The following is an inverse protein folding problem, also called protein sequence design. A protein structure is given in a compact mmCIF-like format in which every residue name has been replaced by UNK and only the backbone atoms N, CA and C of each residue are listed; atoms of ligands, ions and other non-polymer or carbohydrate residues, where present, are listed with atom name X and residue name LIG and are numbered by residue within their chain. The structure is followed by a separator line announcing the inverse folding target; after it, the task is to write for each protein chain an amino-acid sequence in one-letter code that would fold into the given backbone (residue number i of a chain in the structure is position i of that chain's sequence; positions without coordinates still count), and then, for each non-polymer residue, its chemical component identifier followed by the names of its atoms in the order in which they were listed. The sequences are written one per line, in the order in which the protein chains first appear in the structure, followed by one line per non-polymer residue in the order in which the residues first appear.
data_IF_386219170358
#
_entry.id   IF_386219170358
#
_cell.length_a   1.000
_cell.length_b   1.000
_cell.length_c   1.000
_cell.angle_alpha   90.00
_cell.angle_beta   90.00
_cell.angle_gamma   90.00
#
_symmetry.space_group_name_H-M   'P 1'
#
loop_
_entity.id
_entity.type
_entity.pdbx_description
1 polymer ?
#
# COMPACT_ATOMS: atom_id res chain seq x y z
N UNK A 1 -17.11 -17.85 23.58
CA UNK A 1 -17.63 -18.16 22.21
C UNK A 1 -18.27 -17.10 21.05
N UNK A 2 -18.01 -16.48 20.03
CA UNK A 2 -18.68 -15.42 19.42
C UNK A 2 -20.35 -15.94 19.10
N UNK A 3 -21.23 -14.74 19.04
CA UNK A 3 -22.53 -14.83 18.50
C UNK A 3 -22.96 -14.07 17.95
N UNK A 4 -21.87 -12.74 17.45
CA UNK A 4 -21.74 -11.71 16.64
C UNK A 4 -21.09 -11.91 15.32
N UNK A 5 -21.16 -11.73 14.19
CA UNK A 5 -20.17 -11.94 13.36
C UNK A 5 -20.58 -10.51 12.23
N UNK A 6 -19.44 -9.42 12.67
CA UNK A 6 -19.60 -8.37 11.53
C UNK A 6 -18.67 -8.63 9.99
N UNK A 7 -19.24 -8.57 9.30
CA UNK A 7 -18.72 -8.33 7.73
C UNK A 7 -18.30 -7.36 7.42
N UNK A 8 -17.42 -6.61 6.98
CA UNK A 8 -17.36 -5.52 6.68
C UNK A 8 -16.33 -5.29 5.18
N UNK A 9 -16.78 -4.68 4.17
CA UNK A 9 -16.24 -4.44 3.08
C UNK A 9 -16.01 -3.22 2.82
N UNK A 10 -14.64 -2.97 2.51
CA UNK A 10 -13.70 -1.71 2.64
C UNK A 10 -13.14 -1.38 1.00
N UNK A 11 -14.31 0.07 0.99
CA UNK A 11 -13.01 1.07 -0.20
C UNK A 11 -12.80 1.73 0.07
N UNK A 12 -12.21 2.42 -0.82
CA UNK A 12 -11.09 4.14 -0.66
C UNK A 12 -11.99 4.54 0.52
N UNK A 13 -12.83 5.46 0.17
CA UNK A 13 -13.41 6.20 0.97
C UNK A 13 -14.21 6.39 1.94
N UNK A 14 -14.61 4.45 1.82
CA UNK A 14 -16.14 4.26 2.91
C UNK A 14 -15.70 2.44 2.87
N UNK A 15 -16.54 2.23 4.33
CA UNK A 15 -16.51 0.75 4.10
C UNK A 15 -18.37 0.26 4.22
N UNK A 16 -18.79 -0.72 3.94
CA UNK A 16 -19.76 -1.15 3.89
C UNK A 16 -19.71 -2.27 4.92
N UNK A 17 -20.43 -2.59 6.04
CA UNK A 17 -20.62 -3.30 7.08
C UNK A 17 -22.16 -4.06 7.11
N UNK A 18 -21.73 -5.31 7.34
CA UNK A 18 -23.15 -6.51 7.93
C UNK A 18 -22.82 -7.15 9.21
N UNK A 19 -23.74 -6.64 10.09
CA UNK A 19 -24.01 -8.05 11.40
C UNK A 19 -25.03 -9.00 11.66
N UNK A 20 -24.50 -10.29 11.78
CA UNK A 20 -25.33 -11.48 11.47
C UNK A 20 -25.14 -12.31 12.93
N UNK A 21 -26.26 -12.90 13.13
CA UNK A 21 -26.24 -13.81 14.18
C UNK A 21 -26.01 -15.24 14.05
N UNK A 22 -25.48 -15.98 14.90
CA UNK A 22 -25.47 -17.47 14.90
C UNK A 22 -26.40 -18.09 13.94
N UNK A 23 -27.42 -17.99 13.29
CA UNK A 23 -28.81 -18.18 12.46
C UNK A 23 -28.56 -17.48 11.06
N UNK A 24 -27.61 -16.75 10.71
CA UNK A 24 -27.16 -15.93 9.72
C UNK A 24 -28.20 -14.86 9.28
N UNK A 25 -29.12 -14.76 10.24
CA UNK A 25 -30.47 -13.61 9.83
C UNK A 25 -29.11 -11.81 10.28
N UNK A 26 -29.51 -11.36 9.22
CA UNK A 26 -29.15 -9.99 9.47
C UNK A 26 -29.62 -9.16 10.58
N UNK A 27 -28.55 -8.13 11.76
CA UNK A 27 -29.60 -7.98 12.75
C UNK A 27 -29.33 -6.13 12.50
N UNK A 28 -28.04 -5.85 12.02
CA UNK A 28 -28.05 -5.01 11.07
C UNK A 28 -26.72 -4.27 10.34
N UNK A 29 -27.30 -3.72 9.03
CA UNK A 29 -26.43 -3.10 8.37
C UNK A 29 -26.24 -2.09 7.93
N UNK A 30 -25.09 -1.45 7.57
CA UNK A 30 -24.88 -0.13 6.58
C UNK A 30 -23.48 0.44 6.30
N UNK A 31 -23.26 2.06 5.82
CA UNK A 31 -22.34 2.61 5.25
C UNK A 31 -21.55 3.46 6.00
N UNK A 32 -20.52 3.55 6.22
CA UNK A 32 -19.81 4.61 7.09
C UNK A 32 -17.91 5.16 6.24
N UNK A 33 -18.23 6.09 6.38
CA UNK A 33 -16.85 6.96 5.61
C UNK A 33 -15.32 6.41 6.58
N UNK A 34 -14.33 6.08 5.71
CA UNK A 34 -13.24 5.42 5.96
C UNK A 34 -12.36 6.82 6.53
N UNK A 35 -13.28 7.55 8.00
CA UNK A 35 -12.74 9.44 8.59
C UNK A 35 -13.16 8.50 10.09
N UNK A 36 -12.37 9.42 11.32
CA UNK A 36 -13.00 9.54 12.77
C UNK A 36 -14.52 9.16 13.00
N UNK A 37 -15.31 10.04 11.69
CA UNK A 37 -16.69 10.07 12.55
C UNK A 37 -17.40 9.17 11.59
N UNK A 38 -16.85 8.34 10.82
CA UNK A 38 -17.28 6.77 10.09
C UNK A 38 -17.04 5.69 11.22
N UNK A 39 -15.62 5.74 11.52
CA UNK A 39 -15.48 4.82 12.36
C UNK A 39 -15.84 5.03 13.59
N UNK A 40 -16.37 6.08 14.37
CA UNK A 40 -16.94 6.61 15.80
C UNK A 40 -18.47 5.71 15.52
N UNK A 41 -19.34 6.06 14.50
CA UNK A 41 -20.29 5.50 13.84
C UNK A 41 -20.76 4.41 14.01
N UNK A 42 -19.44 3.48 13.40
CA UNK A 42 -19.44 2.16 13.61
C UNK A 42 -19.07 1.42 14.59
N UNK A 43 -18.53 1.76 15.21
CA UNK A 43 -18.29 1.47 16.90
C UNK A 43 -19.45 1.28 17.81
N UNK A 44 -20.07 2.80 17.97
CA UNK A 44 -21.33 2.85 18.55
C UNK A 44 -21.99 1.88 18.11
N UNK A 45 -22.15 1.62 16.78
CA UNK A 45 -23.23 -0.11 16.32
C UNK A 45 -22.58 -1.03 16.77
N UNK A 46 -21.17 -1.42 16.56
CA UNK A 46 -21.13 -2.82 17.32
C UNK A 46 -20.83 -2.87 18.79
N UNK A 47 -20.97 -1.66 19.29
CA UNK A 47 -20.96 -1.43 21.10
C UNK A 47 -21.98 -2.61 21.26
N UNK A 48 -23.12 -2.32 20.39
CA UNK A 48 -24.17 -3.21 20.62
C UNK A 48 -24.61 -4.18 20.54
N UNK A 49 -23.75 -5.34 20.39
CA UNK A 49 -23.78 -6.72 20.37
C UNK A 49 -22.37 -7.59 21.01
N UNK A 50 -22.88 -7.96 21.83
CA UNK A 50 -22.04 -8.77 22.79
C UNK A 50 -21.82 -9.73 22.11
N UNK A 51 -20.02 -10.42 22.23
CA UNK A 51 -19.53 -10.89 21.93
C UNK A 51 -18.62 -11.14 20.43
N UNK A 52 -19.04 -9.85 19.69
CA UNK A 52 -18.85 -9.74 18.05
C UNK A 52 -17.27 -10.04 17.74
N UNK A 53 -17.72 -10.77 16.78
CA UNK A 53 -16.36 -10.94 15.99
C UNK A 53 -16.19 -10.10 14.35
N UNK A 54 -14.69 -9.22 14.19
CA UNK A 54 -15.34 -8.61 12.62
C UNK A 54 -13.87 -9.34 11.71
N UNK A 55 -15.14 -9.57 10.49
CA UNK A 55 -14.58 -10.02 9.59
C UNK A 55 -14.07 -8.83 7.89
N UNK A 56 -12.97 -8.78 7.97
CA UNK A 56 -12.50 -7.90 7.12
C UNK A 56 -11.94 -8.14 5.88
N UNK A 57 -12.61 -7.82 4.76
CA UNK A 57 -11.90 -8.18 3.07
C UNK A 57 -10.23 -7.53 3.38
N UNK A 58 -9.50 -8.44 3.00
CA UNK A 58 -7.96 -7.61 2.68
C UNK A 58 -7.81 -7.11 1.46
N UNK A 59 -8.53 -6.36 0.85
CA UNK A 59 -8.24 -5.80 0.04
C UNK A 59 -6.99 -4.60 -0.11
N UNK A 60 -6.32 -4.90 -1.05
CA UNK A 60 -5.04 -3.95 -1.30
C UNK A 60 -4.84 -3.26 0.01
N UNK A 61 -4.42 -1.97 0.70
CA UNK A 61 -4.20 -1.63 2.19
C UNK A 61 -5.35 -0.78 2.50
N UNK A 62 -6.76 -0.84 1.59
CA UNK A 62 -7.25 0.32 2.14
C UNK A 62 -8.07 -0.06 3.40
N UNK A 63 -8.01 -1.63 3.96
CA UNK A 63 -8.46 -2.04 5.00
C UNK A 63 -7.97 -1.68 6.15
N UNK A 64 -6.71 -1.23 6.39
CA UNK A 64 -5.60 -1.26 7.30
C UNK A 64 -5.92 -0.31 8.57
N UNK A 65 -6.72 1.30 8.05
CA UNK A 65 -6.67 2.33 9.47
C UNK A 65 -7.87 1.62 9.61
N UNK A 66 -8.75 1.30 9.44
CA UNK A 66 -9.66 0.19 10.10
C UNK A 66 -9.13 -0.73 11.04
N UNK A 67 -8.61 -1.86 10.57
CA UNK A 67 -7.78 -2.69 11.16
C UNK A 67 -7.26 -2.69 12.62
N UNK A 68 -6.32 -1.51 12.19
CA UNK A 68 -5.58 -0.76 13.37
C UNK A 68 -6.84 -0.15 14.29
N UNK A 69 -7.70 0.84 13.97
CA UNK A 69 -8.67 1.16 15.25
C UNK A 69 -9.59 0.08 16.22
N UNK A 70 -9.93 -0.59 14.70
CA UNK A 70 -10.20 -1.98 15.84
C UNK A 70 -9.63 -3.16 16.75
N UNK A 71 -8.06 -2.90 16.60
CA UNK A 71 -7.46 -3.85 17.23
C UNK A 71 -6.91 -2.78 18.56
N UNK A 72 -6.80 -1.45 18.38
CA UNK A 72 -6.87 -0.32 19.19
C UNK A 72 -8.07 -0.92 20.38
N UNK A 73 -8.76 -1.22 20.13
CA UNK A 73 -9.98 -1.63 21.04
C UNK A 73 -10.32 -2.59 21.60
N UNK A 74 -9.39 -3.72 20.98
CA UNK A 74 -9.08 -5.08 21.64
C UNK A 74 -9.94 -6.08 20.80
N UNK A 75 -10.54 -5.61 19.81
CA UNK A 75 -11.91 -6.16 18.70
C UNK A 75 -11.45 -7.35 18.43
N UNK A 76 -11.85 -8.57 18.51
CA UNK A 76 -11.41 -9.82 17.73
C UNK A 76 -11.88 -9.57 16.19
N UNK A 77 -10.82 -9.50 15.47
CA UNK A 77 -10.57 -9.14 14.04
C UNK A 77 -9.55 -10.20 13.53
N UNK A 78 -10.67 -10.65 11.72
CA UNK A 78 -9.81 -11.35 11.12
C UNK A 78 -10.01 -11.01 9.72
N UNK A 79 -8.70 -11.09 9.05
CA UNK A 79 -8.26 -10.71 7.96
C UNK A 79 -8.90 -12.21 6.81
N UNK A 80 -9.85 -11.46 6.05
CA UNK A 80 -10.20 -12.83 5.02
C UNK A 80 -9.80 -12.35 3.76
N UNK A 81 -9.09 -13.52 3.22
CA UNK A 81 -8.94 -12.87 1.35
C UNK A 81 -10.08 -13.11 0.57
N UNK A 82 -9.74 -11.89 -0.58
CA UNK A 82 -10.87 -12.05 -1.29
C UNK A 82 -11.53 -13.16 -1.71
N UNK A 83 -9.89 -14.38 -2.33
CA UNK A 83 -10.30 -15.70 -2.90
C UNK A 83 -11.33 -16.45 -2.25
N UNK A 84 -11.42 -16.50 -0.68
CA UNK A 84 -12.12 -17.31 0.27
C UNK A 84 -13.27 -16.91 0.09
N UNK A 85 -13.91 -15.51 0.17
CA UNK A 85 -14.70 -14.35 -0.08
C UNK A 85 -15.50 -14.75 -0.92
N UNK A 86 -15.11 -14.90 -2.20
CA UNK A 86 -15.49 -14.74 -3.48
C UNK A 86 -16.17 -16.62 -3.74
N UNK A 87 -15.62 -17.47 -3.35
CA UNK A 87 -15.06 -19.33 -3.12
C UNK A 87 -16.58 -19.14 -2.42
N UNK A 88 -16.63 -18.56 -1.43
CA UNK A 88 -17.69 -19.09 -0.40
C UNK A 88 -19.49 -17.93 -1.42
N UNK A 89 -18.94 -17.29 -2.01
CA UNK A 89 -20.18 -16.66 -2.33
C UNK A 89 -20.87 -17.49 -3.68
N UNK A 90 -19.83 -18.20 -4.50
CA UNK A 90 -20.38 -19.39 -5.16
C UNK A 90 -20.62 -20.10 -4.64
N UNK A 91 -20.58 -21.02 -3.65
CA UNK A 91 -21.14 -21.87 -2.86
C UNK A 91 -22.88 -22.06 -2.02
N UNK A 92 -22.50 -20.53 -1.93
CA UNK A 92 -23.88 -20.06 -1.67
C UNK A 92 -25.22 -19.58 -2.48
N UNK A 93 -24.69 -19.84 -3.86
CA UNK A 93 -25.95 -19.45 -4.78
C UNK A 93 -26.56 -17.79 -4.55
N UNK A 94 -25.83 -17.21 -3.69
CA UNK A 94 -25.87 -15.84 -3.07
C UNK A 94 -25.62 -14.83 -4.77
N UNK A 95 -25.65 -15.30 -5.50
CA UNK A 95 -25.36 -14.85 -7.17
C UNK A 95 -27.11 -14.00 -7.68
N UNK A 96 -26.63 -12.79 -7.81
CA UNK A 96 -27.26 -11.87 -8.90
C UNK A 96 -27.08 -10.65 -8.91
N UNK A 97 -26.87 -9.80 -7.82
CA UNK A 97 -26.31 -8.32 -7.72
C UNK A 97 -25.32 -7.90 -6.81
N UNK A 98 -24.02 -7.70 -7.70
CA UNK A 98 -22.48 -6.90 -6.92
C UNK A 98 -23.68 -5.71 -6.51
N UNK A 99 -23.90 -5.99 -5.11
CA UNK A 99 -23.54 -4.21 -4.26
C UNK A 99 -22.94 -4.51 -3.55
N UNK A 100 -22.01 -3.65 -2.36
CA UNK A 100 -20.84 -3.96 -1.04
C UNK A 100 -21.66 -4.20 -0.11
N UNK A 101 -23.01 -4.01 0.09
CA UNK A 101 -23.88 -4.42 1.41
C UNK A 101 -23.85 -6.05 1.23
N UNK A 102 -23.96 -6.64 -0.21
CA UNK A 102 -23.98 -8.04 -0.10
C UNK A 102 -23.06 -8.86 -0.01
N UNK A 103 -21.88 -8.32 -0.38
CA UNK A 103 -20.02 -8.41 0.08
C UNK A 103 -19.87 -8.46 1.24
N UNK A 104 -20.15 -7.51 1.98
CA UNK A 104 -20.38 -7.79 3.66
C UNK A 104 -21.10 -8.15 4.40
N UNK A 105 -22.57 -8.79 3.34
CA UNK A 105 -23.32 -9.64 4.11
C UNK A 105 -22.82 -11.43 3.61
N UNK A 106 -22.00 -11.36 2.94
CA UNK A 106 -20.98 -12.69 2.59
C UNK A 106 -19.81 -12.72 3.59
N UNK A 107 -19.30 -11.78 3.73
CA UNK A 107 -18.35 -11.58 4.93
C UNK A 107 -18.47 -12.38 5.92
N UNK A 108 -19.72 -11.62 7.17
CA UNK A 108 -20.42 -11.41 7.82
C UNK A 108 -20.56 -13.70 8.14
N UNK A 109 -21.37 -14.07 7.42
CA UNK A 109 -21.99 -15.25 6.82
C UNK A 109 -20.71 -16.44 7.02
N UNK A 110 -19.65 -15.86 6.15
CA UNK A 110 -18.12 -16.33 6.36
C UNK A 110 -17.23 -16.52 7.55
N UNK A 111 -17.47 -15.63 8.21
CA UNK A 111 -16.41 -15.56 9.17
C UNK A 111 -17.59 -16.01 10.43
N UNK A 112 -18.83 -16.59 10.63
CA UNK A 112 -19.76 -16.81 11.62
C UNK A 112 -19.64 -18.82 11.14
N UNK A 113 -19.16 -19.00 10.02
CA UNK A 113 -19.25 -20.56 9.79
C UNK A 113 -17.77 -20.76 10.32
N UNK A 114 -17.13 -20.36 9.65
CA UNK A 114 -15.42 -20.49 9.67
C UNK A 114 -14.29 -19.73 10.82
N UNK A 115 -14.79 -19.28 11.74
CA UNK A 115 -14.18 -18.47 12.83
C UNK A 115 -13.33 -19.03 13.38
N UNK A 116 -13.69 -20.33 13.48
CA UNK A 116 -12.38 -21.20 14.80
C UNK A 116 -11.90 -21.94 13.56
N UNK A 117 -11.43 -22.45 12.92
CA UNK A 117 -10.38 -22.33 11.67
C UNK A 117 -9.63 -21.09 11.23
N UNK A 118 -10.11 -20.07 11.24
CA UNK A 118 -9.73 -18.79 11.02
C UNK A 118 -7.92 -17.88 12.79
N UNK A 119 -7.31 -17.58 12.24
CA UNK A 119 -6.59 -16.78 13.17
C UNK A 119 -7.10 -15.60 13.62
N UNK A 120 -7.33 -15.35 14.50
CA UNK A 120 -7.17 -13.72 15.12
C UNK A 120 -6.17 -12.81 14.78
N UNK A 121 -6.38 -11.55 14.38
CA UNK A 121 -5.13 -10.75 13.71
C UNK A 121 -4.70 -9.93 15.03
N UNK A 122 -3.51 -10.23 15.45
CA UNK A 122 -2.82 -9.76 16.86
C UNK A 122 -2.19 -8.17 16.49
N UNK A 123 -2.52 -7.48 17.63
CA UNK A 123 -1.13 -6.13 17.25
C UNK A 123 -0.29 -6.37 16.82
N UNK A 124 0.57 -7.60 17.75
CA UNK A 124 2.01 -8.32 17.29
C UNK A 124 2.34 -8.33 15.83
N UNK A 125 1.03 -8.87 15.14
CA UNK A 125 0.97 -9.14 13.57
C UNK A 125 1.41 -8.07 12.68
N UNK A 126 0.66 -6.31 13.57
CA UNK A 126 0.80 -5.35 12.81
C UNK A 126 1.92 -5.01 12.05
N UNK A 127 1.86 -4.87 10.44
CA UNK A 127 2.91 -5.55 9.44
C UNK A 127 3.86 -4.04 9.38
N UNK A 128 2.98 -3.08 9.95
CA UNK A 128 3.88 -1.67 9.99
C UNK A 128 5.69 -1.81 9.43
N UNK A 129 6.17 -2.71 9.94
CA UNK A 129 7.65 -3.00 9.75
C UNK A 129 8.00 -3.74 8.70
N UNK A 130 7.30 -4.69 8.53
CA UNK A 130 7.16 -5.72 6.60
C UNK A 130 6.58 -4.56 5.72
N UNK A 131 6.33 -3.43 5.86
CA UNK A 131 5.17 -3.30 4.91
C UNK A 131 6.71 -2.12 4.33
N UNK A 132 7.37 -1.37 5.69
CA UNK A 132 8.25 -0.32 5.14
C UNK A 132 9.14 -1.60 4.77
N UNK A 133 9.83 -2.29 5.22
CA UNK A 133 10.78 -3.33 4.09
C UNK A 133 10.16 -3.16 2.54
N UNK A 134 9.25 -3.86 2.58
CA UNK A 134 8.53 -3.92 1.22
C UNK A 134 9.07 -2.93 0.55
N UNK A 135 8.29 -1.36 0.76
CA UNK A 135 8.59 -0.43 0.27
C UNK A 135 9.64 0.07 0.13
N UNK A 136 10.80 -0.23 0.76
CA UNK A 136 12.18 -0.04 0.93
C UNK A 136 12.77 -1.05 -0.55
N UNK A 137 12.51 -2.03 -0.44
CA UNK A 137 12.77 -3.53 -1.72
C UNK A 137 12.21 -2.58 -2.86
N UNK A 138 10.69 -2.39 -2.90
CA UNK A 138 10.05 -1.80 -4.11
C UNK A 138 10.74 -0.42 -4.96
N UNK A 139 11.18 0.32 -4.09
CA UNK A 139 12.03 1.74 -3.89
C UNK A 139 13.42 1.27 -4.55
N UNK A 140 14.04 0.37 -3.90
CA UNK A 140 15.73 -0.29 -4.91
C UNK A 140 15.18 -1.27 -5.99
N UNK A 141 14.50 -1.66 -6.28
CA UNK A 141 14.22 -2.21 -7.47
C UNK A 141 14.09 -1.35 -8.12
N UNK A 142 13.36 -0.59 -8.05
CA UNK A 142 12.38 0.99 -9.06
C UNK A 142 13.83 1.66 -9.35
N UNK A 143 15.24 1.90 -7.81
CA UNK A 143 16.08 2.99 -8.44
C UNK A 143 17.06 2.14 -9.58
N UNK A 144 16.90 0.33 -8.75
CA UNK A 144 18.27 -0.45 -10.12
C UNK A 144 18.11 -0.04 -11.27
N UNK A 145 16.33 -0.36 -11.80
CA UNK A 145 16.09 0.00 -13.30
C UNK A 145 16.12 1.19 -13.92
N UNK A 146 16.00 1.88 -13.03
CA UNK A 146 16.22 3.78 -13.47
C UNK A 146 17.91 3.90 -13.34
N UNK A 147 18.30 3.12 -12.92
CA UNK A 147 20.20 3.29 -13.41
C UNK A 147 20.74 2.63 -14.61
N UNK A 148 19.80 1.29 -14.58
CA UNK A 148 20.15 0.53 -15.75
C UNK A 148 19.66 1.34 -17.50
N UNK A 149 18.67 2.02 -17.09
CA UNK A 149 18.04 2.79 -18.05
C UNK A 149 19.17 3.82 -18.67
N UNK A 150 19.18 4.80 -17.34
CA UNK A 150 20.04 6.13 -17.23
C UNK A 150 21.35 5.37 -18.31
N UNK A 151 21.60 4.41 -17.82
CA UNK A 151 23.63 3.58 -18.63
C UNK A 151 22.98 3.65 -20.11
N UNK A 152 22.36 2.57 -20.23
CA UNK A 152 21.65 2.18 -21.37
C UNK A 152 21.86 3.57 -22.92
N UNK A 153 20.97 4.49 -21.72
CA UNK A 153 20.67 5.53 -22.95
C UNK A 153 21.61 6.60 -23.16
N UNK A 154 22.51 6.62 -21.59
CA UNK A 154 24.00 7.69 -22.19
C UNK A 154 24.93 6.54 -23.05
N UNK A 155 25.40 5.06 -22.48
CA UNK A 155 26.10 4.36 -23.75
C UNK A 155 25.81 4.88 -25.00
N UNK A 156 24.35 5.14 -25.29
CA UNK A 156 24.05 4.81 -27.03
C UNK A 156 24.64 6.61 -27.14
N UNK A 157 23.99 7.56 -26.53
CA UNK A 157 24.35 9.34 -26.99
C UNK A 157 25.72 9.65 -26.61
N UNK A 158 25.83 8.92 -25.71
CA UNK A 158 27.47 9.84 -25.54
C UNK A 158 28.27 8.59 -24.45
N UNK A 159 29.05 7.71 -25.45
CA UNK A 159 30.07 6.52 -25.04
C UNK A 159 30.69 6.48 -24.34
N UNK A 160 31.78 7.64 -24.56
CA UNK A 160 32.99 8.04 -24.10
C UNK A 160 32.20 8.63 -22.07
N UNK A 161 31.78 9.04 -22.19
CA UNK A 161 31.45 9.57 -21.31
C UNK A 161 31.20 8.12 -19.88
N UNK A 162 30.38 7.05 -20.44
CA UNK A 162 30.73 6.15 -19.89
C UNK A 162 31.65 5.41 -19.29
N UNK A 163 32.28 5.06 -19.97
CA UNK A 163 34.03 4.56 -20.34
C UNK A 163 35.25 5.38 -19.29
N UNK A 164 34.78 7.13 -19.13
CA UNK A 164 36.11 8.04 -18.41
C UNK A 164 35.71 7.96 -17.43
N UNK A 165 33.87 8.09 -16.93
CA UNK A 165 33.56 8.74 -15.09
C UNK A 165 32.18 7.36 -15.06
N UNK A 166 31.88 7.57 -13.75
CA UNK A 166 31.00 6.84 -13.22
C UNK A 166 30.11 8.14 -13.36
N UNK A 167 28.44 7.45 -13.82
CA UNK A 167 27.56 8.44 -14.13
C UNK A 167 26.88 8.71 -13.20
N UNK A 168 26.79 7.87 -12.46
CA UNK A 168 25.89 7.65 -10.84
C UNK A 168 26.54 8.52 -10.08
N UNK A 169 27.55 9.19 -10.10
CA UNK A 169 27.53 10.29 -9.04
C UNK A 169 26.77 11.95 -9.45
N UNK A 170 26.83 12.16 -7.87
CA UNK A 170 25.72 13.53 -7.99
C UNK A 170 26.31 14.63 -9.04
N UNK A 171 27.75 14.88 -9.25
CA UNK A 171 27.81 15.68 -10.16
C UNK A 171 27.79 15.40 -12.23
N UNK A 172 27.87 13.97 -11.99
CA UNK A 172 27.49 13.53 -13.25
C UNK A 172 26.05 13.47 -13.53
N UNK A 173 25.10 13.31 -12.65
CA UNK A 173 23.54 13.06 -12.72
C UNK A 173 23.09 14.57 -12.91
N UNK A 174 23.89 15.86 -12.42
CA UNK A 174 23.16 17.31 -12.65
C UNK A 174 24.41 17.76 -13.80
N UNK A 175 25.46 16.86 -14.11
CA UNK A 175 25.76 17.46 -15.54
C UNK A 175 24.71 17.38 -16.84
N UNK A 176 24.58 15.97 -16.78
CA UNK A 176 23.50 14.88 -17.41
C UNK A 176 22.06 15.98 -17.32
N UNK A 177 21.47 16.38 -16.53
CA UNK A 177 20.55 17.12 -16.16
C UNK A 177 20.47 18.42 -16.84
N UNK A 178 21.60 19.20 -16.71
CA UNK A 178 21.83 20.70 -17.28
C UNK A 178 22.68 20.50 -18.37
N UNK A 179 22.79 19.69 -19.43
CA UNK A 179 23.57 19.29 -20.11
C UNK A 179 23.57 18.18 -21.34
N UNK A 180 21.78 17.63 -21.21
CA UNK A 180 21.97 16.30 -21.73
C UNK A 180 22.21 15.21 -22.59
N UNK A 181 23.12 15.82 -23.82
CA UNK A 181 23.96 15.43 -24.99
C UNK A 181 25.83 16.14 -24.75
N UNK A 182 26.25 15.20 -25.66
CA UNK A 182 27.81 15.59 -25.84
C UNK A 182 27.90 16.43 -26.48
N UNK A 183 26.74 17.10 -27.71
CA UNK A 183 26.50 18.30 -28.24
C UNK A 183 26.49 19.88 -27.57
N UNK A 184 25.66 19.68 -26.56
CA UNK A 184 25.18 20.32 -25.15
C UNK A 184 26.95 20.70 -24.42
N UNK A 185 27.34 19.76 -24.16
CA UNK A 185 28.73 19.70 -23.61
C UNK A 185 29.50 20.57 -24.48
N UNK A 186 29.95 20.31 -25.59
CA UNK A 186 31.12 20.95 -26.82
C UNK A 186 30.20 22.12 -27.05
N UNK A 187 29.38 22.34 -26.69
CA UNK A 187 28.91 23.93 -27.09
C UNK A 187 29.09 25.01 -25.51
N UNK A 188 29.15 24.46 -24.23
CA UNK A 188 29.07 24.94 -23.24
C UNK A 188 30.58 25.49 -23.02
N UNK A 189 30.67 26.49 -22.43
CA UNK A 189 31.86 27.03 -21.68
C UNK A 189 32.68 26.08 -20.13
N UNK A 190 33.94 25.98 -20.75
CA UNK A 190 34.77 25.35 -19.33
C UNK A 190 34.46 26.08 -17.88
N UNK A 191 33.81 27.00 -17.86
CA UNK A 191 33.20 28.01 -16.47
C UNK A 191 31.78 27.47 -16.53
N UNK A 192 31.08 26.90 -17.12
CA UNK A 192 29.64 26.27 -17.22
C UNK A 192 29.61 24.93 -16.72
N UNK A 193 30.67 24.09 -17.11
CA UNK A 193 30.70 22.93 -16.73
C UNK A 193 31.27 22.89 -15.55
N UNK A 194 32.35 23.27 -15.08
CA UNK A 194 32.88 23.44 -13.67
C UNK A 194 31.98 24.10 -12.41
N UNK A 195 31.03 24.74 -12.77
CA UNK A 195 29.93 25.80 -12.16
C UNK A 195 28.69 24.44 -12.02
N UNK A 196 28.38 23.84 -12.86
CA UNK A 196 27.47 22.86 -12.83
C UNK A 196 27.90 21.32 -12.11
N UNK A 197 29.30 21.21 -12.49
CA UNK A 197 29.54 20.08 -11.44
C UNK A 197 30.01 20.22 -10.24
N UNK A 198 30.52 21.34 -9.71
CA UNK A 198 30.36 22.09 -8.51
C UNK A 198 29.09 22.37 -7.68
N UNK A 199 27.96 22.79 -7.80
CA UNK A 199 26.59 23.15 -7.45
C UNK A 199 26.17 22.37 -6.61
N UNK A 200 25.94 20.86 -6.40
CA UNK A 200 25.53 20.48 -5.65
C UNK A 200 26.42 19.94 -4.83
N UNK A 201 27.56 19.67 -4.66
CA UNK A 201 28.89 19.27 -4.08
C UNK A 201 29.00 19.66 -2.86
N UNK A 202 28.07 21.54 -2.05
CA UNK A 202 28.06 21.95 -0.86
C UNK A 202 28.70 21.01 -0.17
N UNK A 203 29.57 21.07 0.79
CA UNK A 203 29.69 19.82 2.18
C UNK A 203 31.02 18.77 1.68
N UNK A 204 31.69 18.12 0.39
CA UNK A 204 32.83 17.42 0.13
C UNK A 204 33.40 17.73 -1.03
N UNK A 205 34.39 18.59 -0.55
CA UNK A 205 35.33 19.12 -0.99
C UNK A 205 36.29 17.86 -2.10
N UNK A 206 35.55 17.46 -3.50
CA UNK A 206 35.76 17.33 -4.76
C UNK A 206 36.15 18.07 -5.57
N UNK A 207 37.04 18.60 -5.75
CA UNK A 207 37.94 19.55 -6.83
C UNK A 207 37.81 18.38 -8.19
N UNK A 208 36.83 18.71 -8.74
CA UNK A 208 37.14 17.79 -9.92
C UNK A 208 37.22 18.84 -11.15
N UNK A 209 38.63 18.80 -11.31
CA UNK A 209 39.02 19.70 -13.04
C UNK A 209 38.47 19.28 -14.02
N UNK A 210 38.46 20.11 -14.78
CA UNK A 210 37.78 20.16 -16.22
C UNK A 210 38.67 19.68 -17.42
N UNK A 211 39.61 18.92 -17.06
CA UNK A 211 40.15 18.63 -18.23
C UNK A 211 40.24 18.04 -19.23
#
# INVERSE_FOLDING_TARGET
MFEHFVGVDVSKDSFSFNVTDLREKTLEKGSCGMNHEGFKNFFNVISRFENASVGLESTATYHQPLLFALLARDIPTYLITPFLVKNFARSCSLRNTKTDTIDARIISVFLGKNYAGLRPVSASDSNGLREIARLRESISKKSVAAKIRLKQLVTTTFPELVKEHDIFTVSMITLLEELPSAEAIRKASLKKIEKVLNSKTKGRNLKLNAE
#
